data_IF_784432414768
#
_entry.id   IF_784432414768
#
_cell.length_a   1.000
_cell.length_b   1.000
_cell.length_c   1.000
_cell.angle_alpha   90.00
_cell.angle_beta   90.00
_cell.angle_gamma   90.00
#
_symmetry.space_group_name_H-M   'P 1'
#
loop_
_entity.id
_entity.type
_entity.pdbx_description
1 polymer ?
#
# COMPACT_ATOMS: atom_id res chain seq x y z
N UNK A 1 16.65 -35.46 -34.79
CA UNK A 1 16.42 -33.50 -34.91
C UNK A 1 14.69 -33.84 -34.15
N UNK A 2 14.21 -33.48 -32.91
CA UNK A 2 13.10 -33.11 -32.38
C UNK A 2 13.30 -31.88 -31.46
N UNK A 3 12.67 -30.73 -31.64
CA UNK A 3 11.58 -29.44 -30.93
C UNK A 3 12.46 -28.20 -30.99
N UNK A 4 12.12 -27.13 -31.49
CA UNK A 4 12.48 -25.86 -31.25
C UNK A 4 12.23 -25.39 -29.23
N UNK A 5 12.99 -24.43 -28.97
CA UNK A 5 12.40 -23.69 -27.94
C UNK A 5 12.01 -22.64 -28.10
N UNK A 6 10.71 -23.08 -28.18
CA UNK A 6 9.60 -21.67 -28.42
C UNK A 6 9.43 -20.98 -26.94
N UNK A 7 9.09 -19.73 -26.47
CA UNK A 7 8.46 -19.88 -25.33
C UNK A 7 9.01 -18.63 -24.22
N UNK A 8 9.88 -17.66 -24.27
CA UNK A 8 9.90 -16.61 -23.26
C UNK A 8 8.62 -15.86 -23.76
N UNK A 9 7.27 -15.98 -23.88
CA UNK A 9 6.22 -14.93 -23.19
C UNK A 9 6.40 -14.17 -22.42
N UNK A 10 6.76 -13.31 -22.74
CA UNK A 10 7.03 -12.15 -21.69
C UNK A 10 5.22 -11.32 -21.54
N UNK A 11 4.30 -12.41 -21.22
CA UNK A 11 3.28 -11.62 -21.42
C UNK A 11 2.93 -10.50 -20.07
N UNK A 12 2.49 -9.41 -21.08
CA UNK A 12 2.13 -8.24 -20.05
C UNK A 12 2.58 -7.45 -19.23
N UNK A 13 3.60 -6.96 -19.42
CA UNK A 13 3.35 -4.96 -18.69
C UNK A 13 1.75 -4.90 -18.02
N UNK A 14 1.61 -5.86 -16.94
CA UNK A 14 0.23 -5.01 -16.58
C UNK A 14 0.47 -4.05 -15.74
N UNK A 15 0.06 -2.60 -16.06
CA UNK A 15 -0.02 -1.44 -15.43
C UNK A 15 -0.10 -1.32 -13.53
N UNK A 16 -0.53 -2.73 -13.29
CA UNK A 16 -0.83 -3.00 -12.05
C UNK A 16 0.20 -2.98 -10.72
N UNK A 17 1.40 -2.88 -11.25
CA UNK A 17 2.51 -2.16 -10.05
C UNK A 17 2.69 -0.55 -9.71
N UNK A 18 2.47 0.14 -11.16
CA UNK A 18 2.56 1.60 -11.43
C UNK A 18 1.07 2.25 -10.87
N UNK A 19 -0.25 1.54 -10.74
CA UNK A 19 -1.22 1.83 -10.27
C UNK A 19 -1.36 2.15 -8.36
N UNK A 20 -0.94 0.94 -8.33
CA UNK A 20 -0.46 0.83 -6.50
C UNK A 20 0.40 1.56 -5.67
N UNK A 21 1.73 1.72 -6.38
CA UNK A 21 2.01 2.93 -6.24
C UNK A 21 2.03 3.61 -6.32
N UNK A 22 0.73 4.51 -7.40
CA UNK A 22 0.00 6.10 -7.30
C UNK A 22 -0.69 5.88 -6.56
N UNK A 23 -1.33 4.77 -5.58
CA UNK A 23 -2.51 4.84 -5.04
C UNK A 23 -1.79 4.91 -3.49
N UNK A 24 -0.74 4.46 -3.41
CA UNK A 24 0.00 4.59 -1.77
C UNK A 24 0.77 6.08 -2.27
N UNK A 25 1.55 6.75 -3.01
CA UNK A 25 2.11 7.84 -2.92
C UNK A 25 1.09 8.87 -2.69
N UNK A 26 0.09 8.58 -3.48
CA UNK A 26 -1.02 9.65 -3.54
C UNK A 26 -1.43 10.10 -2.03
N UNK A 27 -2.09 8.67 -1.10
CA UNK A 27 -2.31 8.75 0.25
C UNK A 27 -1.38 9.59 1.19
N UNK A 28 -0.13 9.12 1.01
CA UNK A 28 1.10 9.71 1.60
C UNK A 28 1.16 11.10 1.55
N UNK A 29 1.77 11.75 0.43
CA UNK A 29 1.34 12.75 0.06
C UNK A 29 -0.25 13.99 0.63
N UNK A 30 -1.37 13.03 0.48
CA UNK A 30 -2.34 13.85 1.25
C UNK A 30 -2.16 14.00 2.79
N UNK A 31 -1.85 13.03 3.49
CA UNK A 31 -1.72 13.09 5.10
C UNK A 31 -0.12 13.84 5.19
N UNK A 32 0.65 14.37 4.44
CA UNK A 32 1.89 14.98 5.11
C UNK A 32 1.49 16.70 5.17
N UNK A 33 0.49 17.35 4.75
CA UNK A 33 0.36 18.63 5.34
C UNK A 33 -0.48 18.22 6.24
N UNK A 34 -0.99 17.41 6.60
CA UNK A 34 -1.96 17.40 8.01
C UNK A 34 -3.25 17.36 7.41
N UNK A 35 -4.30 16.15 7.28
CA UNK A 35 -5.51 17.04 6.80
C UNK A 35 -6.33 18.22 7.84
N UNK A 36 -6.80 18.58 7.03
CA UNK A 36 -7.80 19.70 7.23
C UNK A 36 -8.65 19.83 8.06
N UNK A 37 -9.42 20.34 8.74
CA UNK A 37 -11.37 20.77 9.11
C UNK A 37 -11.75 19.98 7.91
N UNK A 38 -11.68 20.72 6.60
CA UNK A 38 -12.51 20.99 6.08
C UNK A 38 -11.97 19.87 4.83
N UNK A 39 -11.38 19.53 5.02
CA UNK A 39 -10.68 18.14 3.84
C UNK A 39 -11.15 16.85 4.12
N UNK A 40 -12.52 16.17 3.54
CA UNK A 40 -13.39 15.16 3.25
C UNK A 40 -12.60 13.76 2.76
N UNK A 41 -12.05 12.95 3.35
CA UNK A 41 -11.52 11.83 2.79
C UNK A 41 -11.98 10.39 3.53
N UNK A 42 -12.92 9.88 2.84
CA UNK A 42 -13.90 8.35 3.05
C UNK A 42 -13.03 7.40 3.42
N UNK A 43 -13.03 6.91 4.72
CA UNK A 43 -12.74 5.85 5.34
C UNK A 43 -12.61 4.32 4.18
N UNK A 44 -13.27 4.13 3.58
CA UNK A 44 -13.55 3.53 2.36
C UNK A 44 -12.32 3.57 1.25
N UNK A 45 -11.84 5.05 0.86
CA UNK A 45 -11.09 5.32 0.41
C UNK A 45 -9.69 4.84 0.93
N UNK A 46 -9.39 5.25 2.55
CA UNK A 46 -8.20 4.80 3.26
C UNK A 46 -7.60 3.21 3.29
N UNK A 47 -9.37 2.64 3.03
CA UNK A 47 -9.24 0.98 3.31
C UNK A 47 -8.46 0.42 2.14
N UNK A 48 -9.24 0.99 1.06
CA UNK A 48 -8.67 0.64 -0.58
C UNK A 48 -6.94 0.94 -0.39
N UNK A 49 -6.27 2.42 0.07
CA UNK A 49 -4.84 2.45 -0.21
C UNK A 49 -4.10 1.70 0.99
N UNK A 50 -4.69 0.94 2.16
CA UNK A 50 -4.05 0.46 2.33
C UNK A 50 -4.21 -0.97 1.83
N UNK A 51 -5.23 -1.70 1.12
CA UNK A 51 -5.32 -3.01 0.30
C UNK A 51 -4.25 -2.80 -0.75
N UNK A 52 -4.44 -1.61 -1.49
CA UNK A 52 -3.36 -1.22 -2.27
C UNK A 52 -2.05 -1.91 -1.73
N UNK A 53 -1.50 -1.22 -0.91
CA UNK A 53 -0.56 -1.14 -0.12
C UNK A 53 0.00 -2.68 -0.01
N UNK A 54 -1.45 -3.56 0.59
CA UNK A 54 -0.75 -5.19 0.91
C UNK A 54 -0.97 -5.66 -0.68
N UNK A 55 -1.39 -5.59 -1.16
CA UNK A 55 -1.46 -6.28 -3.12
C UNK A 55 0.05 -5.65 -3.42
N UNK A 56 0.79 -4.56 -3.04
CA UNK A 56 1.97 -4.37 -3.51
C UNK A 56 3.26 -4.90 -3.01
N UNK A 57 3.27 -5.21 -1.51
CA UNK A 57 3.67 -6.13 -1.38
C UNK A 57 3.84 -7.45 -1.70
N UNK A 58 2.74 -8.04 -2.02
CA UNK A 58 2.65 -9.61 -2.49
C UNK A 58 3.30 -9.05 -4.22
N UNK A 59 3.39 -7.92 -4.89
CA UNK A 59 3.68 -8.18 -6.27
C UNK A 59 5.48 -7.34 -6.23
N UNK A 60 5.74 -6.78 -4.93
CA UNK A 60 7.28 -6.79 -4.68
C UNK A 60 7.84 -8.20 -4.22
N UNK A 61 7.14 -8.92 -3.56
CA UNK A 61 7.40 -10.44 -3.51
C UNK A 61 7.84 -11.31 -4.24
N UNK A 62 7.52 -11.01 -5.89
CA UNK A 62 7.53 -11.66 -6.98
C UNK A 62 9.09 -11.21 -7.78
N UNK A 63 9.34 -10.36 -7.36
CA UNK A 63 10.87 -9.63 -7.86
C UNK A 63 11.99 -10.63 -7.50
N UNK A 64 13.03 -10.49 -8.04
CA UNK A 64 14.20 -11.11 -8.23
C UNK A 64 14.75 -10.85 -7.09
N UNK A 65 15.73 -10.95 -5.88
CA UNK A 65 15.79 -10.76 -4.72
C UNK A 65 16.99 -9.34 -4.51
N UNK A 66 17.67 -9.49 -5.37
CA UNK A 66 18.39 -8.15 -6.02
C UNK A 66 17.50 -6.80 -5.78
N UNK A 67 16.69 -6.94 -7.05
CA UNK A 67 15.86 -6.16 -7.46
C UNK A 67 14.56 -5.72 -6.48
N UNK A 68 14.18 -6.76 -5.69
CA UNK A 68 13.39 -6.33 -4.67
C UNK A 68 13.31 -5.24 -3.51
N UNK A 69 14.89 -5.63 -2.71
CA UNK A 69 15.00 -4.11 -1.79
C UNK A 69 16.39 -3.13 -2.43
N UNK A 70 17.45 -3.33 -3.14
CA UNK A 70 18.32 -2.94 -3.68
C UNK A 70 17.78 -1.91 -5.20
N UNK A 71 16.47 -2.89 -5.87
CA UNK A 71 16.30 -1.73 -6.81
C UNK A 71 15.16 -0.72 -6.78
N UNK A 72 15.22 -0.15 -7.89
CA UNK A 72 14.34 1.25 -7.97
C UNK A 72 13.40 1.34 -7.34
N UNK A 73 12.77 0.21 -7.52
CA UNK A 73 11.08 0.11 -6.74
C UNK A 73 11.02 0.33 -5.36
N UNK A 74 12.19 -0.58 -4.72
CA UNK A 74 12.30 -1.63 -3.48
C UNK A 74 12.71 -0.26 -2.69
N UNK A 75 13.82 0.52 -2.99
CA UNK A 75 13.98 2.19 -2.40
C UNK A 75 12.53 3.19 -2.69
N UNK A 76 12.20 2.97 -3.84
CA UNK A 76 11.00 3.97 -3.76
C UNK A 76 10.01 3.51 -2.53
N UNK A 77 9.52 2.35 -2.46
CA UNK A 77 8.75 1.47 -1.88
C UNK A 77 9.49 1.95 -0.50
N UNK A 78 9.75 1.66 0.26
CA UNK A 78 10.90 1.74 1.88
C UNK A 78 10.51 3.55 1.82
N UNK A 79 10.68 4.17 0.93
CA UNK A 79 10.90 5.83 0.68
C UNK A 79 9.42 6.14 1.13
N UNK A 80 8.17 5.84 0.66
CA UNK A 80 6.98 5.82 0.68
C UNK A 80 6.43 5.32 1.98
N UNK A 81 6.66 4.25 2.10
CA UNK A 81 6.62 3.72 3.79
C UNK A 81 7.08 4.16 5.01
N UNK A 82 8.59 4.84 5.22
CA UNK A 82 9.01 5.84 5.88
C UNK A 82 7.77 7.63 5.80
N UNK A 83 7.73 8.09 5.18
CA UNK A 83 6.78 8.91 4.85
C UNK A 83 5.72 8.55 5.62
N UNK A 84 4.77 7.25 4.94
CA UNK A 84 3.52 6.88 6.51
C UNK A 84 4.17 7.19 7.44
N UNK A 85 5.02 6.58 7.45
CA UNK A 85 5.59 6.68 9.36
C UNK A 85 5.67 7.62 10.25
N UNK A 86 6.30 8.77 9.06
CA UNK A 86 6.07 10.13 10.08
C UNK A 86 4.73 10.70 10.15
N UNK A 87 3.70 10.36 9.64
CA UNK A 87 2.47 10.77 9.52
C UNK A 87 1.25 10.06 10.33
N UNK A 88 1.98 8.94 10.51
CA UNK A 88 0.77 8.23 11.29
C UNK A 88 1.50 7.94 12.71
N UNK A 89 0.76 7.32 13.67
CA UNK A 89 0.85 7.10 14.95
C UNK A 89 -0.01 5.28 15.28
N UNK A 90 1.50 4.49 15.94
CA UNK A 90 0.58 3.35 16.20
C UNK A 90 -0.59 3.44 16.64
N UNK A 91 -1.43 2.48 16.50
CA UNK A 91 -2.81 2.33 16.95
C UNK A 91 -3.44 0.84 17.49
N UNK A 92 -2.50 0.94 18.79
CA UNK A 92 -3.04 -0.83 19.81
C UNK A 92 -4.19 -0.77 20.02
N UNK A 93 -4.92 0.14 20.73
CA UNK A 93 -6.22 0.14 20.79
C UNK A 93 -7.21 -0.12 19.02
N UNK A 94 -7.01 -0.25 18.03
CA UNK A 94 -7.21 -0.48 16.99
C UNK A 94 -8.59 0.15 16.27
N UNK A 95 -8.29 1.74 17.10
CA UNK A 95 -10.10 2.67 17.16
C UNK A 95 -10.11 2.57 15.58
N UNK A 96 -9.35 2.48 14.41
CA UNK A 96 -9.74 2.24 13.17
C UNK A 96 -10.73 1.41 12.82
N UNK A 97 -10.40 0.48 13.69
CA UNK A 97 -11.20 -0.97 12.52
C UNK A 97 -12.56 -1.13 13.13
N UNK A 98 -13.71 -0.39 13.77
CA UNK A 98 -14.89 -0.65 13.70
C UNK A 98 -15.05 -0.33 12.14
N UNK A 99 -14.88 0.81 11.59
CA UNK A 99 -14.95 1.45 10.27
C UNK A 99 -14.07 1.25 9.11
N UNK A 100 -12.88 1.14 9.55
CA UNK A 100 -11.75 0.04 8.42
C UNK A 100 -11.33 -1.24 8.32
N UNK A 101 -11.72 -2.23 7.31
CA UNK A 101 -11.91 -3.29 7.32
C UNK A 101 -11.42 -3.13 5.85
N UNK A 102 -10.21 -4.44 5.86
CA UNK A 102 -9.75 -4.64 4.21
C UNK A 102 -11.12 -5.79 3.99
N UNK A 103 -11.06 -4.76 2.29
CA UNK A 103 -11.81 -4.87 1.53
C UNK A 103 -12.00 -6.48 0.54
N UNK A 104 -10.83 -6.80 0.68
CA UNK A 104 -10.57 -8.37 0.53
C UNK A 104 -10.83 -9.65 1.55
N UNK A 105 -11.08 -9.36 2.79
CA UNK A 105 -11.89 -9.96 3.79
C UNK A 105 -10.21 -10.93 4.29
N UNK A 106 -9.40 -10.37 3.96
CA UNK A 106 -8.04 -11.22 4.47
C UNK A 106 -8.49 -11.24 6.41
N UNK A 107 -7.94 -12.48 6.96
CA UNK A 107 -7.57 -12.34 8.29
C UNK A 107 -6.76 -10.78 8.96
N UNK A 108 -6.80 -11.06 9.73
CA UNK A 108 -6.10 -9.68 10.81
C UNK A 108 -4.39 -9.54 10.69
N UNK A 109 -4.23 -10.88 10.81
CA UNK A 109 -3.03 -11.99 10.99
C UNK A 109 -2.15 -11.46 10.12
N UNK A 110 -2.27 -11.30 8.81
CA UNK A 110 -2.20 -11.23 7.63
C UNK A 110 -2.24 -10.01 6.71
N UNK A 111 -2.32 -8.67 7.60
CA UNK A 111 -2.30 -7.08 7.20
C UNK A 111 -1.28 -6.72 7.39
N UNK A 112 -0.87 -6.12 7.02
CA UNK A 112 0.59 -5.56 7.03
C UNK A 112 0.74 -4.40 8.47
N UNK A 113 1.54 -3.95 8.88
CA UNK A 113 1.60 -2.88 9.59
C UNK A 113 0.81 -1.58 9.77
N UNK A 114 0.67 -1.22 8.17
CA UNK A 114 -0.17 -0.05 8.25
C UNK A 114 -0.97 -0.55 8.63
N UNK A 115 -2.21 -0.85 8.90
CA UNK A 115 -3.39 -1.23 9.29
C UNK A 115 -3.50 -1.14 11.05
N UNK A 116 -2.45 -1.38 11.57
CA UNK A 116 -2.13 -1.06 12.55
C UNK A 116 -1.51 0.46 12.98
N UNK A 117 -2.17 1.14 12.68
CA UNK A 117 -1.57 3.04 12.49
C UNK A 117 -2.92 3.64 12.01
N UNK A 118 -2.52 4.97 12.69
CA UNK A 118 -3.94 5.68 12.41
C UNK A 118 -3.01 6.90 11.89
N UNK A 119 -3.60 7.97 11.00
CA UNK A 119 -3.02 9.46 10.60
C UNK A 119 -2.99 10.14 11.77
N UNK A 120 -2.43 10.76 11.92
CA UNK A 120 -2.16 11.82 12.87
C UNK A 120 -3.37 12.92 13.48
N UNK A 121 -3.67 12.96 12.06
CA UNK A 121 -5.05 14.30 12.22
C UNK A 121 -6.00 12.95 11.30
N UNK A 122 -7.48 12.86 11.96
CA UNK A 122 -8.34 12.46 10.67
C UNK A 122 -9.05 13.30 9.98
N UNK A 123 -9.92 13.38 8.70
CA UNK A 123 -10.74 13.70 7.75
C UNK A 123 -11.90 13.63 7.79
N UNK A 124 -12.73 12.52 8.66
CA UNK A 124 -13.76 11.84 8.71
C UNK A 124 -14.31 12.36 10.22
N UNK A 125 -15.42 12.93 9.47
CA UNK A 125 -15.86 13.20 11.34
C UNK A 125 -16.33 11.74 11.90
N UNK A 126 -16.23 12.22 13.05
CA UNK A 126 -16.79 10.95 14.68
C UNK A 126 -18.23 10.63 14.04
#
# INVERSE_FOLDING_TARGET
MRSPISGRSWNALSPWPTRRFASWERLVRRMEPGWSSDEFYPISAYDNDLDSRDALDEVMRTLPAEGRREGALGRLLAWLDARFHAVTLPDPERSLRPRARPTNGRPEEELGVWWKRKPVRVPWAE
#
